data_IF_518522919715
#
_entry.id   IF_518522919715
#
_cell.length_a   1.000
_cell.length_b   1.000
_cell.length_c   1.000
_cell.angle_alpha   90.00
_cell.angle_beta   90.00
_cell.angle_gamma   90.00
#
_symmetry.space_group_name_H-M   'P 1'
#
loop_
_entity.id
_entity.type
_entity.pdbx_description
1 polymer ?
#
# COMPACT_ATOMS: atom_id res chain seq x y z
N UNK A 1 4.70 19.43 -35.68
CA UNK A 1 3.55 18.65 -34.18
C UNK A 1 3.99 17.52 -33.63
N UNK A 2 4.45 17.06 -33.07
CA UNK A 2 4.09 15.79 -32.03
C UNK A 2 2.83 14.99 -32.25
N UNK A 3 2.96 14.14 -33.06
CA UNK A 3 1.16 13.36 -33.08
C UNK A 3 1.80 12.40 -32.32
N UNK A 4 0.37 12.67 -30.80
CA UNK A 4 0.37 11.79 -29.62
C UNK A 4 -0.16 10.15 -30.29
N UNK A 5 1.00 9.20 -29.48
CA UNK A 5 0.93 7.82 -29.92
C UNK A 5 0.00 6.88 -28.78
N UNK A 6 -0.91 6.64 -29.01
CA UNK A 6 -2.19 6.39 -27.75
C UNK A 6 -2.62 5.49 -27.84
N UNK A 7 -2.38 4.41 -26.82
CA UNK A 7 -3.02 2.80 -26.75
C UNK A 7 -4.46 2.95 -25.92
N UNK A 8 -5.88 2.54 -26.55
CA UNK A 8 -6.75 3.02 -25.52
C UNK A 8 -7.23 0.95 -25.48
N UNK A 9 -7.15 0.98 -23.93
CA UNK A 9 -7.37 -0.64 -23.27
C UNK A 9 -8.68 -0.45 -22.49
N UNK A 10 -9.39 -0.97 -23.45
CA UNK A 10 -11.05 -1.22 -22.67
C UNK A 10 -11.51 -2.50 -23.02
N UNK A 11 -12.31 -3.69 -22.40
CA UNK A 11 -12.58 -4.59 -23.07
C UNK A 11 -14.21 -4.30 -23.35
N UNK A 12 -15.00 -3.17 -23.14
CA UNK A 12 -16.13 -3.11 -23.97
C UNK A 12 -15.77 -2.20 -25.49
N UNK A 13 -16.33 -2.81 -26.72
CA UNK A 13 -16.12 -2.27 -27.90
C UNK A 13 -16.81 -0.85 -28.22
N UNK A 14 -17.54 -0.36 -27.59
CA UNK A 14 -18.24 0.76 -27.56
C UNK A 14 -17.23 1.56 -26.91
N UNK A 15 -17.15 1.50 -25.44
CA UNK A 15 -16.25 2.41 -24.29
C UNK A 15 -15.05 3.03 -25.57
N UNK A 16 -14.15 1.41 -26.19
CA UNK A 16 -13.09 1.68 -27.05
C UNK A 16 -13.61 2.83 -27.99
N UNK A 17 -14.23 2.67 -28.95
CA UNK A 17 -14.44 3.14 -30.10
C UNK A 17 -15.00 5.03 -29.99
N UNK A 18 -15.42 5.18 -28.89
CA UNK A 18 -15.86 6.55 -28.22
C UNK A 18 -15.04 6.79 -27.83
N UNK A 19 -13.89 6.58 -26.90
CA UNK A 19 -12.51 7.61 -26.53
C UNK A 19 -11.67 7.15 -27.29
N UNK A 20 -11.45 6.31 -28.29
CA UNK A 20 -10.05 6.81 -29.70
C UNK A 20 -11.12 7.74 -30.61
N UNK A 21 -12.24 7.65 -30.59
CA UNK A 21 -12.80 8.69 -31.51
C UNK A 21 -12.33 10.54 -31.40
N UNK A 22 -12.15 10.18 -29.67
CA UNK A 22 -11.79 11.91 -29.15
C UNK A 22 -10.38 12.07 -29.61
N UNK A 23 -9.90 11.16 -29.31
CA UNK A 23 -8.41 10.50 -29.55
C UNK A 23 -7.70 10.47 -30.46
N UNK A 24 -8.07 10.49 -31.47
CA UNK A 24 -7.79 10.57 -32.88
C UNK A 24 -7.40 11.67 -33.70
N UNK A 25 -8.49 12.49 -33.17
CA UNK A 25 -8.01 13.89 -32.72
C UNK A 25 -6.71 14.96 -32.49
N UNK A 26 -6.28 13.99 -31.78
CA UNK A 26 -4.59 14.64 -31.50
C UNK A 26 -3.19 13.48 -31.77
N UNK A 27 -3.78 12.37 -32.73
CA UNK A 27 -2.86 11.27 -33.24
C UNK A 27 -3.27 9.98 -33.42
N UNK A 28 -2.34 9.17 -33.56
CA UNK A 28 -2.66 7.85 -33.66
C UNK A 28 -3.08 7.24 -32.39
N UNK A 29 -4.05 6.58 -32.84
CA UNK A 29 -4.72 5.71 -31.62
C UNK A 29 -4.46 3.92 -32.41
N UNK A 30 -4.10 3.27 -30.98
CA UNK A 30 -3.99 1.87 -31.23
C UNK A 30 -4.91 1.26 -30.26
N UNK A 31 -5.68 0.08 -29.70
CA UNK A 31 -6.77 -0.35 -29.31
C UNK A 31 -6.42 -1.51 -29.07
N UNK A 32 -6.67 -2.57 -27.46
CA UNK A 32 -6.59 -3.30 -27.38
C UNK A 32 -7.87 -3.57 -26.33
N UNK A 33 -8.34 -5.03 -26.17
CA UNK A 33 -9.34 -5.67 -25.96
C UNK A 33 -8.86 -6.19 -24.46
N UNK A 34 -7.97 -6.02 -23.63
CA UNK A 34 -7.67 -6.72 -22.79
C UNK A 34 -6.32 -6.33 -22.44
N UNK A 35 -5.88 -6.70 -21.21
CA UNK A 35 -4.62 -6.17 -20.35
C UNK A 35 -3.53 -7.06 -21.26
N UNK A 36 -3.89 -8.48 -21.33
CA UNK A 36 -3.27 -9.06 -22.07
C UNK A 36 -2.38 -8.64 -23.55
N UNK A 37 -3.74 -7.87 -24.34
CA UNK A 37 -3.20 -7.36 -25.68
C UNK A 37 -2.61 -5.77 -25.36
N UNK A 38 -2.76 -5.31 -24.30
CA UNK A 38 -2.32 -4.07 -24.00
C UNK A 38 -0.45 -4.25 -23.56
N UNK A 39 0.07 -5.37 -22.93
CA UNK A 39 0.86 -5.65 -22.29
C UNK A 39 1.74 -6.35 -23.95
N UNK A 40 1.15 -6.62 -24.55
CA UNK A 40 2.22 -7.23 -25.81
C UNK A 40 2.02 -6.61 -26.77
N UNK A 41 0.66 -5.11 -27.26
CA UNK A 41 1.60 -3.56 -27.35
C UNK A 41 2.74 -3.11 -27.17
N UNK A 42 2.37 -2.83 -25.99
CA UNK A 42 4.21 -2.34 -25.34
C UNK A 42 4.81 -2.53 -25.16
N UNK A 43 5.19 -4.27 -25.25
CA UNK A 43 5.91 -4.70 -25.33
C UNK A 43 6.52 -4.98 -26.78
N UNK A 44 5.63 -4.13 -27.99
CA UNK A 44 5.98 -4.38 -29.32
C UNK A 44 6.71 -3.01 -29.63
N UNK A 45 6.30 -2.26 -29.03
CA UNK A 45 6.77 -0.61 -29.33
C UNK A 45 8.02 -0.34 -28.69
N UNK A 46 7.98 -1.05 -27.57
CA UNK A 46 9.66 -1.12 -26.90
C UNK A 46 10.83 -1.84 -27.28
N UNK A 47 10.18 -2.98 -28.21
CA UNK A 47 11.36 -3.83 -28.90
C UNK A 47 11.74 -3.28 -30.00
N UNK A 48 10.95 -2.15 -30.60
CA UNK A 48 11.11 -1.80 -31.57
C UNK A 48 11.96 0.11 -31.48
N UNK A 49 12.55 0.61 -30.02
CA UNK A 49 12.61 1.39 -29.77
C UNK A 49 11.52 2.75 -29.66
N UNK A 50 10.33 2.84 -29.42
CA UNK A 50 9.46 3.42 -29.67
C UNK A 50 8.43 2.89 -28.46
N UNK A 51 7.38 4.14 -27.71
CA UNK A 51 6.76 4.12 -26.65
C UNK A 51 5.73 4.55 -27.26
N UNK A 52 4.72 4.20 -26.42
CA UNK A 52 3.60 5.46 -26.28
C UNK A 52 3.02 6.28 -25.65
N UNK A 53 2.86 7.83 -26.15
CA UNK A 53 2.59 8.77 -25.37
C UNK A 53 1.87 8.78 -24.62
N UNK A 54 0.54 8.02 -24.33
CA UNK A 54 -0.35 8.15 -23.55
C UNK A 54 -1.35 6.31 -23.64
N UNK A 55 -1.44 5.95 -22.34
CA UNK A 55 -2.42 5.18 -22.62
C UNK A 55 -3.38 5.12 -21.42
N UNK A 56 -4.69 5.12 -22.28
CA UNK A 56 -5.79 5.12 -21.06
C UNK A 56 -6.16 3.59 -21.06
N UNK A 57 -6.47 3.08 -19.71
CA UNK A 57 -6.82 1.67 -19.31
C UNK A 57 -8.25 1.89 -18.79
N UNK A 58 -8.98 0.87 -18.82
CA UNK A 58 -10.51 0.41 -18.02
C UNK A 58 -9.92 -0.27 -16.64
N UNK A 59 -10.54 0.34 -15.95
CA UNK A 59 -10.25 -0.38 -14.80
C UNK A 59 -10.40 -1.67 -14.33
N UNK A 60 -12.19 -2.12 -15.23
CA UNK A 60 -12.65 -3.50 -14.70
C UNK A 60 -12.80 -4.09 -16.18
N UNK A 61 -11.98 -4.88 -16.47
CA UNK A 61 -11.88 -5.47 -17.34
C UNK A 61 -11.73 -7.52 -16.82
N UNK A 62 -12.35 -8.00 -17.76
CA UNK A 62 -12.47 -9.92 -17.27
C UNK A 62 -10.82 -10.07 -17.22
N UNK A 63 -10.66 -11.44 -16.70
CA UNK A 63 -8.85 -12.21 -16.52
C UNK A 63 -8.59 -11.34 -16.10
N UNK A 64 -7.90 -10.60 -16.37
CA UNK A 64 -7.03 -9.01 -15.85
C UNK A 64 -7.21 -8.09 -15.92
N UNK A 65 -6.98 -7.35 -14.35
CA UNK A 65 -7.64 -5.85 -14.64
C UNK A 65 -6.72 -4.97 -14.81
N UNK A 66 -7.38 -3.86 -14.79
CA UNK A 66 -6.41 -2.48 -15.36
C UNK A 66 -5.68 -1.99 -14.79
N UNK A 67 -5.48 -2.10 -13.01
CA UNK A 67 -4.31 -2.08 -12.11
C UNK A 67 -3.07 -3.04 -12.44
N UNK A 68 -3.47 -4.03 -12.74
CA UNK A 68 -2.53 -5.46 -13.05
C UNK A 68 -2.12 -4.65 -14.43
N UNK A 69 -2.62 -4.73 -15.11
CA UNK A 69 -2.02 -4.33 -16.61
C UNK A 69 -1.68 -3.22 -16.17
N UNK A 70 -1.68 -2.08 -15.75
CA UNK A 70 -0.55 -1.51 -15.44
C UNK A 70 0.63 -1.75 -14.81
N UNK A 71 0.74 -2.33 -14.16
CA UNK A 71 2.27 -2.69 -12.95
C UNK A 71 2.79 -3.66 -13.86
N UNK A 72 2.35 -4.80 -14.92
CA UNK A 72 2.84 -5.49 -15.64
C UNK A 72 3.53 -4.27 -17.13
N UNK A 73 2.83 -3.02 -17.39
CA UNK A 73 3.25 -2.32 -18.12
C UNK A 73 4.62 -1.64 -17.80
N UNK A 74 4.38 -1.11 -16.20
CA UNK A 74 5.80 -0.48 -15.47
C UNK A 74 6.86 -0.85 -15.40
N UNK A 75 6.84 -2.52 -15.67
CA UNK A 75 7.83 -3.70 -15.36
C UNK A 75 8.37 -3.35 -16.48
N UNK A 76 7.75 -3.52 -17.95
CA UNK A 76 8.06 -3.95 -19.44
C UNK A 76 8.68 -2.16 -19.28
N UNK A 77 8.32 -1.19 -18.63
CA UNK A 77 9.58 0.23 -18.77
C UNK A 77 10.27 0.57 -18.20
N UNK A 78 10.77 -0.63 -17.15
CA UNK A 78 11.91 -0.04 -15.93
C UNK A 78 12.97 -1.06 -16.74
N UNK A 79 12.72 -1.79 -17.27
CA UNK A 79 13.61 -2.87 -18.46
C UNK A 79 13.97 -2.46 -19.81
N UNK A 80 13.44 -1.28 -19.93
CA UNK A 80 13.89 -0.84 -21.15
C UNK A 80 14.90 0.69 -20.84
N UNK A 81 15.83 0.81 -21.90
CA UNK A 81 16.92 2.21 -21.68
C UNK A 81 15.64 3.25 -22.25
N UNK A 82 14.49 3.75 -21.68
CA UNK A 82 13.92 4.65 -21.63
C UNK A 82 14.25 5.74 -20.64
N UNK A 83 14.58 7.17 -21.30
CA UNK A 83 14.57 8.32 -20.00
C UNK A 83 13.77 8.31 -19.15
N UNK A 84 13.74 9.22 -18.18
CA UNK A 84 12.38 9.40 -17.10
C UNK A 84 11.36 9.80 -17.63
N UNK A 85 11.81 10.79 -18.37
CA UNK A 85 11.21 12.27 -19.27
C UNK A 85 10.08 11.46 -20.29
N UNK A 86 10.71 9.98 -20.92
CA UNK A 86 10.13 9.53 -21.95
C UNK A 86 9.03 8.34 -21.47
N UNK A 87 8.85 8.36 -20.49
CA UNK A 87 7.91 7.43 -19.42
C UNK A 87 6.36 7.44 -20.52
N UNK A 88 5.55 6.72 -20.62
CA UNK A 88 4.28 6.72 -21.12
C UNK A 88 3.39 7.11 -20.00
N UNK A 89 2.59 7.66 -20.34
CA UNK A 89 1.43 8.66 -19.19
C UNK A 89 0.65 7.64 -19.48
N UNK A 90 -0.11 7.35 -18.56
CA UNK A 90 -1.28 6.46 -18.30
C UNK A 90 -2.81 6.84 -17.35
N UNK A 91 -3.52 7.17 -18.16
CA UNK A 91 -4.72 7.32 -17.63
C UNK A 91 -5.98 6.25 -17.32
N UNK A 92 -6.04 6.21 -16.05
CA UNK A 92 -7.04 5.26 -15.80
C UNK A 92 -8.47 5.50 -16.07
N UNK A 93 -9.58 4.45 -16.90
CA UNK A 93 -10.73 4.88 -17.36
C UNK A 93 -11.61 3.86 -15.87
N UNK A 94 -12.43 4.93 -15.62
CA UNK A 94 -13.20 4.18 -14.70
C UNK A 94 -14.78 4.01 -15.01
N UNK A 95 -15.83 3.61 -14.26
CA UNK A 95 -16.96 3.24 -14.33
C UNK A 95 -17.51 4.04 -13.38
N UNK A 96 -16.99 3.82 -12.07
CA UNK A 96 -17.21 4.54 -11.34
C UNK A 96 -17.11 5.46 -9.85
N UNK A 97 -16.99 6.79 -9.75
CA UNK A 97 -16.23 7.69 -9.14
C UNK A 97 -15.99 7.12 -7.27
N UNK A 98 -15.79 5.98 -7.19
CA UNK A 98 -14.81 5.10 -5.95
C UNK A 98 -13.21 5.80 -5.82
N UNK A 99 -13.38 6.49 -4.39
CA UNK A 99 -11.95 7.17 -4.39
C UNK A 99 -10.94 6.00 -4.22
N UNK A 100 -11.58 4.52 -3.18
CA UNK A 100 -10.86 3.14 -3.05
C UNK A 100 -10.07 3.17 -4.55
N UNK A 101 -10.86 2.44 -5.84
CA UNK A 101 -10.50 2.43 -6.86
C UNK A 101 -9.16 3.34 -7.96
N UNK A 102 -9.81 5.15 -7.35
CA UNK A 102 -8.56 5.49 -7.21
C UNK A 102 -7.54 5.84 -7.12
N UNK A 103 -7.50 5.69 -5.58
CA UNK A 103 -6.18 5.68 -4.76
C UNK A 103 -5.60 4.38 -5.55
N UNK A 104 -6.05 2.83 -5.54
CA UNK A 104 -5.28 1.86 -6.12
C UNK A 104 -4.92 2.08 -7.48
N UNK A 105 -5.40 3.01 -8.25
CA UNK A 105 -4.92 3.28 -9.33
C UNK A 105 -3.55 4.44 -9.48
N UNK A 106 -3.63 5.19 -8.87
CA UNK A 106 -2.39 6.26 -8.31
C UNK A 106 -1.46 5.34 -8.17
N UNK A 107 -1.24 4.17 -7.28
CA UNK A 107 -0.20 3.49 -6.33
C UNK A 107 0.17 2.72 -7.74
N UNK A 108 -0.66 2.46 -8.63
CA UNK A 108 -0.09 1.62 -9.57
C UNK A 108 1.02 1.86 -10.60
N UNK A 109 1.29 3.67 -10.41
CA UNK A 109 1.54 4.60 -10.99
C UNK A 109 1.18 5.12 -12.10
N UNK A 110 -0.03 5.49 -11.82
CA UNK A 110 -1.22 6.10 -12.90
C UNK A 110 -0.47 7.40 -12.66
N UNK A 111 -1.05 8.31 -13.84
CA UNK A 111 -0.78 10.12 -13.99
C UNK A 111 -1.90 10.63 -14.07
N UNK A 112 -3.16 9.84 -14.20
CA UNK A 112 -4.25 10.13 -14.27
C UNK A 112 -5.56 9.75 -14.09
N UNK A 113 -6.85 9.66 -14.28
CA UNK A 113 -7.70 8.99 -14.12
C UNK A 113 -9.50 9.93 -14.67
N UNK A 114 -9.99 9.49 -15.52
CA UNK A 114 -11.24 9.59 -15.95
C UNK A 114 -12.32 8.94 -15.59
N UNK A 115 -13.38 9.40 -15.31
CA UNK A 115 -14.78 8.47 -15.23
C UNK A 115 -15.25 8.24 -16.44
N UNK A 116 -16.51 7.35 -16.57
CA UNK A 116 -17.20 7.46 -17.59
C UNK A 116 -19.07 7.69 -17.02
N UNK A 117 -19.33 8.67 -18.34
CA UNK A 117 -19.44 8.65 -19.76
C UNK A 117 -18.05 9.34 -20.17
N UNK A 118 -17.51 9.44 -21.26
CA UNK A 118 -16.62 10.32 -22.27
C UNK A 118 -16.76 11.70 -22.46
N UNK A 119 -16.58 12.69 -21.72
CA UNK A 119 -16.82 13.91 -22.26
C UNK A 119 -15.71 14.30 -23.01
N UNK A 120 -15.59 14.89 -24.24
CA UNK A 120 -14.43 15.00 -24.90
C UNK A 120 -14.08 16.65 -24.43
N UNK A 121 -14.68 17.58 -23.62
CA UNK A 121 -14.02 18.67 -23.11
C UNK A 121 -12.80 17.95 -21.47
N UNK A 122 -13.51 16.78 -20.91
CA UNK A 122 -12.96 16.44 -19.69
C UNK A 122 -11.64 15.47 -20.36
N UNK A 123 -11.72 15.24 -21.70
CA UNK A 123 -10.51 14.31 -21.75
C UNK A 123 -9.38 15.27 -22.28
N UNK A 124 -9.82 16.36 -23.17
CA UNK A 124 -9.08 17.43 -23.38
C UNK A 124 -8.04 18.05 -21.82
N UNK A 125 -8.92 18.42 -21.05
CA UNK A 125 -8.55 19.14 -20.06
C UNK A 125 -7.35 18.45 -19.56
N UNK A 126 -7.88 16.85 -19.37
CA UNK A 126 -6.67 16.04 -18.63
C UNK A 126 -6.15 15.46 -19.14
N UNK A 127 -5.37 15.84 -20.71
CA UNK A 127 -4.44 15.82 -21.26
C UNK A 127 -3.45 17.04 -21.58
N UNK A 128 -4.20 17.89 -21.13
CA UNK A 128 -3.69 18.96 -20.64
C UNK A 128 -2.68 19.46 -19.77
N UNK A 129 -3.28 18.86 -18.72
CA UNK A 129 -2.78 18.61 -17.24
C UNK A 129 -1.63 17.60 -17.03
N UNK A 130 -1.59 16.40 -18.30
CA UNK A 130 -0.69 15.49 -18.83
C UNK A 130 0.27 16.13 -19.24
N UNK A 131 0.40 17.03 -19.75
CA UNK A 131 1.39 17.91 -20.29
C UNK A 131 1.82 17.70 -21.92
N UNK A 132 0.70 16.97 -22.35
CA UNK A 132 0.55 15.79 -23.44
C UNK A 132 0.14 16.91 -24.58
N UNK A 133 -0.62 17.80 -24.35
CA UNK A 133 -0.88 19.04 -25.32
C UNK A 133 -0.26 20.32 -24.85
N UNK A 134 0.18 20.71 -25.98
CA UNK A 134 1.01 22.67 -26.14
C UNK A 134 -0.32 23.41 -26.15
N UNK A 135 -0.18 24.49 -25.63
CA UNK A 135 -1.27 25.27 -24.89
C UNK A 135 -2.04 25.85 -26.11
N UNK A 136 -1.81 26.14 -27.10
CA UNK A 136 -2.42 26.41 -28.41
C UNK A 136 -3.47 25.73 -29.01
N UNK A 137 -3.92 24.55 -28.64
CA UNK A 137 -4.79 22.92 -29.04
C UNK A 137 -6.27 23.81 -28.83
N UNK A 138 -6.64 24.91 -29.11
CA UNK A 138 -8.04 25.17 -28.91
C UNK A 138 -9.47 24.51 -30.18
N UNK A 139 -10.36 24.15 -29.73
CA UNK A 139 -11.14 23.35 -30.68
C UNK A 139 -11.30 24.13 -31.62
N UNK A 140 -11.36 23.05 -32.85
CA UNK A 140 -11.76 23.62 -34.09
C UNK A 140 -13.47 23.63 -34.07
N UNK A 141 -14.20 24.67 -33.87
CA UNK A 141 -15.53 25.22 -33.97
C UNK A 141 -16.40 24.52 -32.68
N UNK A 142 -16.37 25.38 -32.10
CA UNK A 142 -17.04 25.72 -30.55
C UNK A 142 -17.80 27.43 -31.01
N UNK A 143 -18.60 27.94 -31.95
CA UNK A 143 -18.64 29.36 -31.73
C UNK A 143 -19.98 29.60 -30.51
N UNK A 144 -19.55 30.70 -29.68
CA UNK A 144 -19.85 30.84 -28.61
C UNK A 144 -19.62 30.55 -27.22
N UNK A 145 -18.33 31.32 -26.44
CA UNK A 145 -17.63 31.47 -25.43
C UNK A 145 -19.10 31.31 -24.37
N UNK A 146 -18.87 29.75 -22.95
CA UNK A 146 -19.52 30.26 -21.97
C UNK A 146 -18.53 31.45 -21.06
N UNK A 147 -19.33 32.16 -20.44
CA UNK A 147 -18.70 32.95 -19.45
C UNK A 147 -17.40 32.94 -18.85
N UNK A 148 -16.81 33.52 -18.45
CA UNK A 148 -15.53 33.64 -17.50
C UNK A 148 -15.69 32.68 -16.16
N UNK A 149 -15.48 31.69 -15.78
CA UNK A 149 -15.46 31.48 -14.48
C UNK A 149 -14.04 31.82 -13.49
N UNK A 150 -14.04 32.30 -13.04
CA UNK A 150 -13.07 33.06 -12.25
C UNK A 150 -12.22 32.06 -11.93
N UNK A 151 -10.88 32.70 -11.72
CA UNK A 151 -9.87 31.72 -11.20
C UNK A 151 -9.69 30.72 -10.34
N UNK A 152 -10.25 29.26 -10.70
CA UNK A 152 -10.09 27.94 -9.46
C UNK A 152 -8.86 28.57 -8.50
N UNK A 153 -8.73 29.53 -7.95
CA UNK A 153 -7.81 29.43 -6.25
C UNK A 153 -8.75 28.52 -5.57
N UNK A 154 -8.74 27.67 -5.54
CA UNK A 154 -9.35 26.61 -4.84
C UNK A 154 -8.96 27.00 -3.44
N UNK A 155 -9.41 27.25 -2.42
CA UNK A 155 -9.35 27.42 -0.54
C UNK A 155 -8.76 25.98 -1.01
N UNK A 156 -7.77 25.15 -1.14
CA UNK A 156 -7.11 23.85 -0.24
C UNK A 156 -7.44 23.92 1.06
N UNK A 157 -8.16 23.07 1.97
CA UNK A 157 -8.09 22.23 2.89
C UNK A 157 -6.96 21.62 2.24
N UNK A 158 -5.95 22.10 3.44
CA UNK A 158 -4.91 21.23 3.60
C UNK A 158 -5.04 20.09 4.31
N UNK A 159 -5.07 18.98 3.99
CA UNK A 159 -6.14 17.68 4.69
C UNK A 159 -4.82 17.50 5.86
N UNK A 160 -3.29 17.67 5.85
CA UNK A 160 -2.86 17.59 6.94
C UNK A 160 -3.08 18.61 7.91
N UNK A 161 -3.52 19.81 7.93
CA UNK A 161 -3.87 21.32 8.86
C UNK A 161 -4.71 20.10 9.87
N UNK A 162 -6.20 19.87 9.04
CA UNK A 162 -7.37 18.97 9.44
C UNK A 162 -7.08 18.33 10.39
N UNK A 163 -5.94 17.28 9.51
CA UNK A 163 -5.61 16.13 10.58
C UNK A 163 -4.81 16.43 11.87
N UNK A 164 -3.74 17.15 11.34
CA UNK A 164 -3.34 18.22 12.43
C UNK A 164 -3.97 18.13 13.78
N UNK A 165 -4.78 19.18 13.74
CA UNK A 165 -6.04 19.69 14.63
C UNK A 165 -7.02 18.43 15.35
N UNK A 166 -7.50 17.83 14.14
CA UNK A 166 -7.75 16.22 15.01
C UNK A 166 -7.64 15.74 15.84
N UNK A 167 -5.81 15.34 15.69
CA UNK A 167 -5.16 15.03 16.31
C UNK A 167 -4.70 15.93 17.61
N UNK A 168 -4.84 16.78 17.84
CA UNK A 168 -4.55 17.65 18.73
C UNK A 168 -5.84 17.73 19.66
N UNK A 169 -6.99 18.29 19.86
CA UNK A 169 -8.41 18.30 19.71
C UNK A 169 -8.60 17.46 20.59
N UNK A 170 -8.02 16.24 20.25
CA UNK A 170 -8.75 14.91 20.70
C UNK A 170 -10.25 14.59 20.54
N UNK A 171 -10.62 15.29 19.64
CA UNK A 171 -12.44 15.00 19.26
C UNK A 171 -12.28 13.52 18.22
N UNK A 172 -11.18 13.00 18.03
CA UNK A 172 -12.17 11.80 17.38
C UNK A 172 -11.41 10.25 18.65
N UNK A 173 -12.50 9.33 18.18
CA UNK A 173 -12.04 8.11 18.94
C UNK A 173 -10.91 7.27 18.54
N UNK A 174 -9.60 7.87 18.93
CA UNK A 174 -8.13 7.22 18.39
C UNK A 174 -8.36 5.78 18.91
N UNK A 175 -7.87 5.10 17.81
CA UNK A 175 -7.57 3.29 18.21
C UNK A 175 -6.44 3.37 18.98
N UNK A 176 -6.98 2.60 19.83
CA UNK A 176 -6.44 2.07 20.89
C UNK A 176 -5.83 0.46 21.17
N UNK A 177 -4.68 0.21 21.41
CA UNK A 177 -4.60 -1.56 21.23
C UNK A 177 -5.72 -1.68 22.46
N UNK A 178 -6.16 -3.02 22.66
CA UNK A 178 -6.99 -3.42 23.42
C UNK A 178 -6.56 -3.67 24.93
N UNK A 179 -6.96 -3.54 26.14
CA UNK A 179 -6.22 -3.88 26.92
C UNK A 179 -5.65 -5.06 27.50
N UNK A 180 -6.10 -6.08 26.57
CA UNK A 180 -5.42 -7.17 27.17
C UNK A 180 -4.25 -7.24 26.41
N UNK A 181 -4.33 -6.72 25.11
CA UNK A 181 -3.06 -6.86 24.66
C UNK A 181 -1.49 -5.85 25.22
N UNK A 182 -2.11 -4.58 25.88
CA UNK A 182 -1.10 -4.07 26.73
C UNK A 182 -0.29 -5.02 27.80
N UNK A 183 -1.66 -5.68 28.12
CA UNK A 183 -1.38 -6.42 29.91
C UNK A 183 -0.33 -7.50 29.09
N UNK A 184 -0.79 -8.16 27.97
CA UNK A 184 0.25 -9.14 27.35
C UNK A 184 2.16 -8.65 27.22
N UNK A 185 2.10 -7.36 26.53
CA UNK A 185 3.40 -7.22 26.28
C UNK A 185 3.72 -6.68 28.01
N UNK A 186 3.43 -6.16 28.61
CA UNK A 186 3.56 -6.35 29.91
C UNK A 186 4.39 -7.68 30.75
N UNK A 187 3.38 -8.25 30.55
CA UNK A 187 3.65 -10.11 31.06
C UNK A 187 5.17 -10.39 29.99
N UNK A 188 5.11 -10.18 28.60
CA UNK A 188 6.45 -10.66 28.18
C UNK A 188 7.33 -10.00 28.53
N UNK A 189 7.24 -8.50 28.75
CA UNK A 189 8.39 -8.22 29.55
C UNK A 189 9.10 -8.47 30.53
N UNK A 190 8.10 -8.42 31.54
CA UNK A 190 8.20 -9.28 32.80
C UNK A 190 8.63 -10.37 32.80
N UNK A 191 8.82 -11.02 31.25
CA UNK A 191 9.19 -12.47 31.69
C UNK A 191 8.86 -13.73 31.95
N UNK A 192 7.07 -13.49 32.23
CA UNK A 192 6.09 -14.28 32.44
C UNK A 192 6.16 -15.69 31.77
N UNK A 193 5.86 -16.74 32.35
CA UNK A 193 5.83 -18.00 31.77
C UNK A 193 4.21 -18.31 31.19
N UNK A 194 4.15 -19.38 30.24
CA UNK A 194 2.93 -19.83 29.24
C UNK A 194 2.05 -19.62 30.25
N UNK A 195 1.79 -20.13 31.72
CA UNK A 195 0.82 -20.15 32.37
C UNK A 195 0.50 -18.79 32.55
N UNK A 196 0.71 -18.02 33.00
CA UNK A 196 0.48 -16.80 33.28
C UNK A 196 -0.43 -15.90 32.12
N UNK A 197 0.87 -16.36 30.68
CA UNK A 197 0.16 -15.28 29.42
C UNK A 197 -1.44 -16.13 29.34
N UNK A 198 -1.67 -17.60 29.44
CA UNK A 198 -2.76 -18.10 29.37
C UNK A 198 -4.03 -17.91 29.71
N UNK A 199 -3.91 -17.56 31.13
CA UNK A 199 -4.78 -16.98 32.01
C UNK A 199 -5.05 -15.50 31.75
N UNK A 200 -4.31 -14.42 30.86
CA UNK A 200 -5.01 -13.26 30.58
C UNK A 200 -5.36 -13.63 29.29
N UNK A 201 -4.91 -13.95 28.44
CA UNK A 201 -5.14 -14.65 27.03
C UNK A 201 -6.74 -14.75 27.50
N UNK A 202 -7.47 -15.98 27.99
CA UNK A 202 -8.44 -16.52 28.18
C UNK A 202 -9.84 -15.31 28.32
N UNK A 203 -9.15 -13.92 28.69
CA UNK A 203 -10.42 -13.19 28.98
C UNK A 203 -10.91 -12.68 27.23
N UNK A 204 -10.02 -13.09 26.49
CA UNK A 204 -10.35 -12.68 24.99
C UNK A 204 -10.69 -13.93 24.45
N UNK A 205 -12.29 -13.95 23.44
CA UNK A 205 -12.11 -15.43 23.56
C UNK A 205 -11.91 -15.72 21.61
N UNK A 206 -11.85 -14.53 20.88
CA UNK A 206 -11.38 -14.74 19.85
C UNK A 206 -9.78 -15.12 19.52
N UNK A 207 -9.28 -14.53 20.19
CA UNK A 207 -7.38 -15.14 20.87
C UNK A 207 -7.28 -16.18 21.20
N UNK A 208 -8.16 -16.87 22.19
CA UNK A 208 -8.46 -17.97 22.41
C UNK A 208 -8.63 -18.95 21.62
N UNK A 209 -9.38 -18.74 21.07
CA UNK A 209 -9.96 -20.10 19.63
C UNK A 209 -8.97 -19.72 18.76
N UNK A 210 -8.49 -18.22 17.96
CA UNK A 210 -7.61 -18.75 17.45
C UNK A 210 -6.34 -19.65 17.77
N UNK A 211 -5.47 -19.11 18.92
CA UNK A 211 -4.35 -19.47 19.29
C UNK A 211 -4.68 -21.25 19.35
N UNK A 212 -6.13 -22.04 19.63
CA UNK A 212 -6.44 -23.51 19.83
C UNK A 212 -6.24 -23.81 18.30
N UNK A 213 -6.95 -22.92 17.30
CA UNK A 213 -7.23 -23.22 16.20
C UNK A 213 -6.20 -24.00 15.59
N UNK A 214 -5.45 -22.73 15.18
CA UNK A 214 -3.88 -22.74 15.20
C UNK A 214 -3.24 -23.88 15.69
N UNK A 215 -3.19 -24.11 17.15
CA UNK A 215 -2.10 -24.96 17.17
C UNK A 215 -2.89 -27.05 16.96
N UNK A 216 -3.86 -27.18 15.96
CA UNK A 216 -4.55 -28.02 15.83
C UNK A 216 -4.26 -28.15 14.34
N UNK A 217 -3.90 -26.93 13.85
CA UNK A 217 -3.57 -26.93 12.25
C UNK A 217 -2.44 -28.00 11.87
N UNK A 218 -2.94 -28.20 10.12
CA UNK A 218 -1.68 -29.49 9.89
C UNK A 218 -0.07 -28.78 10.16
N UNK A 219 -0.18 -27.70 10.27
CA UNK A 219 1.74 -27.41 10.26
C UNK A 219 1.79 -27.65 11.51
N UNK A 220 1.15 -27.61 12.55
CA UNK A 220 1.54 -27.55 14.21
C UNK A 220 1.25 -28.78 14.82
N UNK A 221 0.11 -29.12 14.39
CA UNK A 221 -0.92 -30.52 15.03
C UNK A 221 -0.06 -31.78 15.41
N UNK A 222 -0.05 -31.77 16.93
CA UNK A 222 0.96 -33.15 17.84
C UNK A 222 -0.14 -34.18 17.74
N UNK A 223 0.17 -35.49 17.88
CA UNK A 223 -0.69 -36.87 18.14
C UNK A 223 -2.37 -36.14 18.80
N UNK A 224 -2.65 -35.23 19.33
CA UNK A 224 -3.83 -34.99 20.00
C UNK A 224 -3.81 -33.65 19.86
N UNK A 225 -5.47 -33.38 19.78
CA UNK A 225 -6.07 -32.03 19.34
C UNK A 225 -5.77 -31.11 20.90
N UNK A 226 -5.34 -29.86 20.95
CA UNK A 226 -5.75 -28.99 21.73
C UNK A 226 -6.86 -28.52 22.18
N UNK A 227 -7.67 -28.23 23.54
CA UNK A 227 -8.53 -28.14 23.51
C UNK A 227 -8.96 -27.16 24.77
N UNK A 228 -7.64 -26.51 25.36
CA UNK A 228 -7.39 -25.28 26.14
C UNK A 228 -6.01 -24.50 25.48
N UNK A 229 -5.91 -23.20 26.43
CA UNK A 229 -4.99 -22.35 25.58
C UNK A 229 -3.75 -22.74 26.33
N UNK A 230 -3.79 -23.19 27.44
CA UNK A 230 -2.23 -23.87 28.09
C UNK A 230 -1.77 -24.85 27.41
N UNK A 231 -2.78 -25.92 26.48
CA UNK A 231 -1.58 -27.14 25.55
C UNK A 231 -1.72 -26.50 24.29
N UNK A 232 -2.09 -25.06 23.74
CA UNK A 232 -1.80 -24.55 22.53
C UNK A 232 -0.62 -23.78 22.85
N UNK A 233 -0.50 -22.79 23.32
CA UNK A 233 0.62 -22.37 23.79
C UNK A 233 2.01 -23.00 24.07
N UNK A 234 1.68 -24.17 25.30
CA UNK A 234 2.82 -24.56 25.35
C UNK A 234 3.51 -25.89 24.12
N UNK A 235 2.30 -26.00 23.36
CA UNK A 235 2.48 -26.21 21.50
C UNK A 235 3.30 -25.41 20.84
N UNK A 236 2.94 -24.26 20.98
CA UNK A 236 3.13 -23.37 19.50
C UNK A 236 4.26 -22.48 20.52
N UNK A 237 4.34 -22.58 21.17
CA UNK A 237 5.61 -22.11 21.85
C UNK A 237 5.69 -20.19 22.37
N UNK A 238 5.99 -19.73 23.37
CA UNK A 238 5.98 -18.36 23.62
C UNK A 238 6.21 -17.20 21.98
N UNK A 239 7.11 -17.97 20.99
CA UNK A 239 7.67 -16.83 20.18
C UNK A 239 6.26 -16.80 19.29
N UNK A 240 6.06 -17.66 18.89
CA UNK A 240 4.91 -18.09 17.77
C UNK A 240 3.25 -17.70 18.53
N UNK A 241 3.06 -17.72 19.74
CA UNK A 241 2.17 -17.47 20.33
C UNK A 241 1.77 -15.39 20.44
N UNK A 242 3.15 -14.72 20.93
CA UNK A 242 3.24 -13.93 20.57
C UNK A 242 2.86 -13.30 19.23
N UNK A 243 3.48 -13.60 18.19
CA UNK A 243 3.13 -12.92 16.57
C UNK A 243 1.45 -13.35 16.44
N UNK A 244 0.95 -14.12 17.00
CA UNK A 244 -0.43 -14.54 16.53
C UNK A 244 -1.57 -13.57 17.45
N UNK A 245 -0.85 -13.12 18.72
CA UNK A 245 -1.47 -12.05 19.47
C UNK A 245 -1.37 -10.88 18.78
N UNK A 246 0.26 -10.57 18.25
CA UNK A 246 0.32 -9.17 17.81
C UNK A 246 -0.65 -8.80 16.38
N UNK A 247 -0.84 -10.36 15.70
CA UNK A 247 -1.81 -10.53 14.25
C UNK A 247 -3.12 -10.18 14.95
N UNK A 248 -4.01 -10.72 15.93
CA UNK A 248 -5.49 -10.62 16.05
C UNK A 248 -5.60 -9.30 16.22
N UNK A 249 -4.78 -8.62 17.66
CA UNK A 249 -4.80 -7.79 18.84
C UNK A 249 -4.27 -6.34 17.92
N UNK A 250 -3.72 -6.17 16.37
CA UNK A 250 -3.48 -4.88 15.48
C UNK A 250 -4.51 -5.22 14.05
N UNK A 251 -4.67 -6.49 14.28
CA UNK A 251 -5.54 -6.15 12.91
C UNK A 251 -7.09 -5.72 13.08
N UNK A 252 -7.80 -5.55 14.41
CA UNK A 252 -8.66 -4.39 14.74
C UNK A 252 -8.37 -3.21 14.45
N UNK A 253 -7.37 -2.74 14.33
CA UNK A 253 -6.84 -1.44 14.23
C UNK A 253 -6.60 -1.44 12.83
N UNK A 254 -6.24 -2.42 11.89
CA UNK A 254 -6.19 -1.88 10.54
C UNK A 254 -7.34 -2.46 10.09
N UNK A 255 -8.69 -1.83 10.32
CA UNK A 255 -10.02 -1.54 9.78
C UNK A 255 -10.44 -0.41 9.72
N UNK A 256 -11.34 -0.11 8.79
CA UNK A 256 -11.96 0.65 8.39
C UNK A 256 -13.66 0.54 8.26
N UNK A 257 -14.62 1.76 8.68
CA UNK A 257 -16.07 1.45 8.08
C UNK A 257 -16.24 2.31 7.10
N UNK A 258 -15.52 3.20 6.60
CA UNK A 258 -15.61 3.35 5.29
C UNK A 258 -15.53 3.06 4.19
N UNK A 259 -16.38 2.13 3.48
CA UNK A 259 -16.25 1.32 2.07
C UNK A 259 -15.22 2.22 1.06
N UNK A 260 -14.91 3.61 0.68
CA UNK A 260 -13.70 4.13 0.14
C UNK A 260 -12.52 4.12 0.56
N UNK A 261 -12.16 3.14 1.96
CA UNK A 261 -10.80 2.94 2.20
C UNK A 261 -10.64 1.89 2.77
N UNK A 262 -11.46 0.86 2.56
CA UNK A 262 -11.64 -0.77 2.73
C UNK A 262 -10.11 -1.48 2.00
N UNK A 263 -10.61 -1.32 1.40
CA UNK A 263 -8.87 -1.64 0.23
C UNK A 263 -8.17 -1.76 0.33
N UNK A 264 -7.72 0.20 0.57
CA UNK A 264 -6.26 0.69 0.96
C UNK A 264 -6.04 -0.25 2.46
N UNK A 265 -6.70 -0.49 3.07
CA UNK A 265 -6.71 -0.18 4.72
C UNK A 265 -6.65 -2.25 4.67
N UNK A 266 -6.67 -2.75 4.07
CA UNK A 266 -6.55 -4.70 3.97
C UNK A 266 -5.04 -4.61 2.62
N UNK A 267 -5.02 -3.67 1.96
CA UNK A 267 -3.33 -3.69 1.70
C UNK A 267 -2.24 -3.00 2.16
N UNK A 268 -2.54 -2.50 3.51
CA UNK A 268 -1.91 -1.41 4.14
C UNK A 268 -1.52 -2.29 5.32
N UNK A 269 -2.49 -3.87 5.68
CA UNK A 269 -2.56 -4.78 6.35
C UNK A 269 -1.58 -5.50 5.90
N UNK A 270 -1.84 -6.09 4.78
CA UNK A 270 -0.57 -7.70 3.96
C UNK A 270 0.34 -6.29 4.32
N UNK A 271 0.50 -5.32 3.89
CA UNK A 271 1.89 -4.69 3.45
C UNK A 271 2.90 -5.13 5.19
N UNK A 272 2.18 -4.62 6.34
CA UNK A 272 2.38 -4.98 7.63
C UNK A 272 2.84 -5.79 7.85
N UNK A 273 2.28 -6.82 7.50
CA UNK A 273 2.46 -8.33 7.69
C UNK A 273 3.91 -9.15 7.32
N UNK A 274 3.52 -8.78 6.27
CA UNK A 274 4.51 -8.89 5.13
C UNK A 274 5.84 -8.58 5.87
N UNK A 275 6.02 -7.18 6.53
CA UNK A 275 7.21 -6.77 7.00
C UNK A 275 7.27 -7.54 8.16
N UNK A 276 6.53 -7.40 8.66
CA UNK A 276 6.58 -8.52 10.01
C UNK A 276 7.61 -9.75 10.17
N UNK A 277 6.55 -10.49 9.10
CA UNK A 277 7.50 -11.59 8.23
C UNK A 277 8.84 -11.38 8.24
N UNK A 278 9.20 -10.59 7.64
CA UNK A 278 10.48 -10.21 6.54
C UNK A 278 11.48 -9.87 7.52
N UNK A 279 11.37 -9.02 8.86
CA UNK A 279 11.90 -8.43 9.92
C UNK A 279 12.48 -9.94 10.11
N UNK A 280 11.44 -10.75 10.93
CA UNK A 280 11.61 -12.10 12.00
C UNK A 280 12.38 -12.88 10.99
N UNK A 281 12.38 -13.07 9.80
CA UNK A 281 12.88 -13.85 9.02
C UNK A 281 14.52 -13.64 9.11
N UNK A 282 14.82 -12.23 8.63
CA UNK A 282 16.04 -11.67 8.48
C UNK A 282 16.49 -12.18 9.90
N UNK A 283 15.89 -11.94 10.62
CA UNK A 283 16.75 -12.20 12.69
C UNK A 283 17.10 -13.92 12.87
N UNK A 284 15.95 -14.32 12.26
CA UNK A 284 16.10 -15.62 12.93
C UNK A 284 17.33 -16.45 11.62
N UNK A 285 17.61 -15.84 10.22
CA UNK A 285 18.18 -16.48 9.66
C UNK A 285 19.91 -15.75 9.81
N UNK A 286 19.88 -14.24 10.56
CA UNK A 286 21.21 -14.13 10.63
C UNK A 286 21.70 -14.28 11.86
N UNK A 287 20.84 -14.76 12.82
CA UNK A 287 21.38 -15.27 14.19
C UNK A 287 21.22 -13.78 14.97
N UNK A 288 20.94 -12.33 14.48
CA UNK A 288 21.18 -11.41 15.32
C UNK A 288 20.06 -11.39 16.29
N UNK A 289 21.15 -10.67 17.30
CA UNK A 289 20.23 -10.17 18.93
C UNK A 289 19.70 -8.70 18.55
N UNK A 290 18.52 -9.24 18.89
CA UNK A 290 17.63 -7.81 19.00
C UNK A 290 17.35 -7.95 20.60
N UNK A 291 17.21 -6.54 21.11
CA UNK A 291 16.15 -6.19 21.93
C UNK A 291 14.70 -6.48 22.40
N UNK A 292 14.45 -5.53 20.73
CA UNK A 292 13.03 -5.50 20.12
C UNK A 292 12.14 -6.57 19.61
N UNK A 293 11.00 -6.65 19.75
CA UNK A 293 10.73 -7.49 18.81
C UNK A 293 10.24 -7.34 17.63
N UNK A 294 11.02 -8.21 16.84
CA UNK A 294 11.44 -8.13 15.30
C UNK A 294 9.74 -7.86 14.26
N UNK A 295 9.04 -9.06 14.56
CA UNK A 295 7.78 -9.03 14.26
C UNK A 295 6.87 -7.67 15.03
N UNK A 296 6.87 -7.43 15.55
CA UNK A 296 5.83 -6.72 16.51
C UNK A 296 6.22 -4.89 16.04
N UNK A 297 7.71 -4.94 15.76
CA UNK A 297 8.53 -3.66 14.82
C UNK A 297 7.40 -3.61 13.15
N UNK A 298 7.48 -4.78 12.81
CA UNK A 298 7.41 -4.83 11.03
C UNK A 298 5.90 -5.03 11.44
N UNK A 299 4.74 -5.34 12.45
CA UNK A 299 3.26 -5.05 12.13
C UNK A 299 3.80 -3.39 12.11
N UNK A 300 3.99 -2.84 13.10
CA UNK A 300 3.74 -1.37 13.87
C UNK A 300 4.35 0.01 12.54
N UNK A 301 5.68 -0.53 12.03
CA UNK A 301 6.55 0.21 11.10
C UNK A 301 5.46 1.80 10.56
N UNK A 302 4.79 0.93 10.52
CA UNK A 302 3.73 1.66 9.27
C UNK A 302 2.45 2.62 9.89
N UNK A 303 2.09 2.02 11.19
CA UNK A 303 0.98 2.60 11.82
C UNK A 303 0.50 3.99 11.71
N UNK A 304 1.52 4.93 11.28
CA UNK A 304 1.04 6.22 10.85
C UNK A 304 -0.09 6.38 9.65
N UNK A 305 0.17 5.55 8.49
CA UNK A 305 -0.58 5.61 7.62
C UNK A 305 -2.20 4.85 7.83
N UNK A 306 -2.22 4.02 8.61
CA UNK A 306 -3.36 3.52 9.27
C UNK A 306 -4.12 4.68 10.15
N UNK A 307 -3.48 4.92 11.03
CA UNK A 307 -4.23 6.19 12.05
C UNK A 307 -4.98 7.15 10.78
N UNK A 308 -3.74 7.71 9.95
CA UNK A 308 -4.12 8.80 9.20
C UNK A 308 -5.37 8.73 8.25
N UNK A 309 -5.46 7.40 7.90
CA UNK A 309 -6.50 7.13 6.89
C UNK A 309 -7.66 6.68 7.79
N UNK A 310 -7.88 6.17 8.59
CA UNK A 310 -9.18 6.38 9.61
C UNK A 310 -9.50 7.80 10.11
N UNK A 311 -8.81 8.60 9.97
CA UNK A 311 -8.99 10.38 10.14
C UNK A 311 -9.61 10.76 9.25
N UNK A 312 -8.63 10.52 7.78
CA UNK A 312 -9.17 11.19 7.04
C UNK A 312 -10.66 10.33 6.06
N UNK A 313 -10.95 8.93 6.77
CA UNK A 313 -12.39 8.74 6.33
C UNK A 313 -13.40 8.87 7.20
N UNK A 314 -12.48 9.51 8.00
CA UNK A 314 -14.26 10.30 9.08
C UNK A 314 -14.11 11.41 8.83
N UNK A 315 -13.51 12.09 8.36
CA UNK A 315 -13.39 13.88 7.59
C UNK A 315 -14.45 13.54 6.80
N UNK A 316 -14.06 12.57 5.70
CA UNK A 316 -15.15 12.29 4.70
C UNK A 316 -16.03 11.80 5.05
N UNK A 317 -16.43 10.92 5.37
CA UNK A 317 -17.91 10.65 6.22
C UNK A 317 -18.57 11.80 6.90
N UNK A 318 -17.79 12.41 7.36
CA UNK A 318 -18.76 13.88 7.55
C UNK A 318 -18.65 14.97 7.07
N UNK A 319 -18.34 15.05 5.57
CA UNK A 319 -18.54 15.88 4.29
C UNK A 319 -17.76 17.00 4.14
N UNK A 320 -17.21 16.80 5.02
CA UNK A 320 -15.67 18.08 5.44
C UNK A 320 -14.43 18.05 4.56
N UNK A 321 -14.64 16.76 3.64
CA UNK A 321 -13.55 17.23 2.85
C UNK A 321 -14.35 17.84 1.24
N UNK A 322 -13.35 18.80 0.76
CA UNK A 322 -13.40 19.15 -0.45
C UNK A 322 -14.28 18.37 -1.51
N UNK A 323 -15.69 18.59 -2.15
CA UNK A 323 -16.45 17.53 -3.43
C UNK A 323 -14.93 17.13 -4.57
N UNK A 324 -14.04 17.73 -4.55
CA UNK A 324 -12.93 17.54 -5.55
C UNK A 324 -11.95 17.03 -5.15
N UNK A 325 -11.66 16.42 -4.03
CA UNK A 325 -10.17 16.27 -3.27
C UNK A 325 -9.60 14.98 -3.75
N UNK A 326 -8.50 15.31 -4.64
CA UNK A 326 -7.91 14.50 -5.43
C UNK A 326 -7.17 13.23 -4.49
N UNK A 327 -7.53 12.28 -4.86
CA UNK A 327 -6.80 10.89 -4.74
C UNK A 327 -5.14 10.87 -4.33
N UNK A 328 -5.06 11.88 -5.31
CA UNK A 328 -3.09 11.81 -4.88
C UNK A 328 -2.91 13.11 -3.88
N UNK A 329 -3.61 14.11 -3.63
CA UNK A 329 -3.53 14.70 -2.37
C UNK A 329 -3.94 13.96 -1.21
N UNK A 330 -4.51 12.94 -0.92
CA UNK A 330 -4.65 12.50 0.11
C UNK A 330 -3.07 11.16 0.38
N UNK A 331 -3.16 10.72 -0.69
CA UNK A 331 -1.54 9.86 -0.59
C UNK A 331 -0.51 10.68 -0.71
N UNK A 332 -0.04 11.72 -0.81
CA UNK A 332 1.17 12.81 -0.92
C UNK A 332 0.69 13.52 0.75
N UNK A 333 -0.59 13.44 1.38
CA UNK A 333 -0.62 13.60 2.67
C UNK A 333 -0.34 12.39 3.59
N UNK A 334 -0.64 11.63 3.06
CA UNK A 334 -0.18 10.24 4.23
C UNK A 334 1.31 9.78 4.01
N UNK A 335 1.92 9.88 2.53
CA UNK A 335 3.52 9.98 2.66
C UNK A 335 4.27 11.34 3.33
N UNK A 336 3.96 12.37 3.31
CA UNK A 336 4.44 13.41 4.04
C UNK A 336 4.20 13.75 5.49
N UNK A 337 2.77 12.94 6.08
CA UNK A 337 2.79 12.94 7.57
C UNK A 337 3.12 11.65 8.36
N UNK A 338 2.89 10.66 7.79
CA UNK A 338 3.32 9.23 8.01
C UNK A 338 3.85 8.83 9.19
N UNK A 339 5.46 8.88 9.12
CA UNK A 339 6.40 8.69 10.06
C UNK A 339 6.36 9.53 11.14
N UNK A 340 6.21 10.82 11.28
CA UNK A 340 6.05 11.87 12.57
C UNK A 340 4.83 11.34 13.08
N UNK A 341 4.20 11.17 12.31
CA UNK A 341 2.46 10.56 13.04
C UNK A 341 2.56 9.32 13.87
N UNK A 342 3.05 8.14 13.10
CA UNK A 342 3.45 7.09 13.26
C UNK A 342 4.31 7.01 15.26
N UNK A 343 5.16 7.86 15.13
CA UNK A 343 6.08 8.49 16.48
C UNK A 343 5.46 8.73 17.55
N UNK A 344 4.29 9.57 17.13
CA UNK A 344 3.55 10.33 18.20
C UNK A 344 2.42 9.09 18.34
N UNK A 345 1.62 8.38 17.40
CA UNK A 345 0.63 7.05 17.76
C UNK A 345 1.43 6.27 19.13
N UNK A 346 2.55 5.90 18.62
CA UNK A 346 3.77 4.92 19.12
C UNK A 346 3.65 5.20 20.52
N UNK A 347 4.01 6.64 20.90
CA UNK A 347 4.58 7.17 22.06
C UNK A 347 3.06 7.42 22.65
N UNK A 348 2.31 7.67 21.94
CA UNK A 348 1.09 7.76 23.05
C UNK A 348 0.23 6.21 23.55
N UNK A 349 0.53 5.70 22.98
CA UNK A 349 0.52 3.51 23.12
C UNK A 349 1.46 3.22 23.98
N UNK A 350 2.27 4.20 24.28
CA UNK A 350 3.15 3.91 25.70
C UNK A 350 4.35 2.52 25.34
N UNK A 351 4.69 2.56 23.77
CA UNK A 351 5.34 1.71 23.47
C UNK A 351 6.89 2.69 23.75
N UNK A 352 7.97 1.51 23.75
CA UNK A 352 9.33 1.80 23.60
C UNK A 352 9.61 3.15 22.75
N UNK A 353 10.49 4.06 23.16
CA UNK A 353 11.02 5.38 22.38
C UNK A 353 11.37 5.01 21.00
N UNK A 354 12.26 3.83 20.87
CA UNK A 354 12.81 2.73 20.08
C UNK A 354 11.91 2.88 18.53
N UNK A 355 10.82 2.10 18.76
CA UNK A 355 9.46 1.86 18.06
C UNK A 355 8.91 3.03 17.46
N UNK A 356 9.09 4.48 18.26
CA UNK A 356 8.38 5.58 17.26
C UNK A 356 9.73 6.11 16.44
N UNK A 357 10.65 5.98 16.82
CA UNK A 357 11.85 6.35 16.12
C UNK A 357 12.05 5.75 14.58
N UNK A 358 11.55 4.21 14.76
CA UNK A 358 12.08 3.53 13.44
C UNK A 358 10.59 3.66 13.02
N UNK A 359 9.50 4.10 13.16
CA UNK A 359 8.27 3.99 12.23
C UNK A 359 8.44 5.48 12.04
N UNK A 360 9.37 6.93 12.44
CA UNK A 360 9.56 8.08 11.91
C UNK A 360 10.46 7.89 10.65
N UNK A 361 11.41 6.98 10.50
CA UNK A 361 12.46 6.61 9.34
C UNK A 361 12.57 5.68 9.38
N UNK A 362 11.71 4.73 8.55
CA UNK A 362 11.46 3.27 8.42
C UNK A 362 11.60 3.23 6.48
N UNK A 363 11.15 5.06 5.95
CA UNK A 363 11.14 5.05 4.71
C UNK A 363 12.59 6.10 4.26
N UNK A 364 12.95 5.97 5.07
CA UNK A 364 14.27 7.64 5.39
C UNK A 364 15.75 6.90 5.08
N UNK A 365 16.05 6.33 3.61
CA UNK A 365 17.24 5.56 3.83
C UNK A 365 18.62 6.57 4.04
N UNK A 366 18.35 7.94 4.48
CA UNK A 366 20.10 8.78 4.58
C UNK A 366 19.43 9.05 6.15
N UNK A 367 18.51 8.03 6.40
CA UNK A 367 18.69 8.65 8.34
C UNK A 367 20.43 8.39 9.04
N UNK A 368 21.12 9.59 8.84
CA UNK A 368 22.02 8.95 10.16
C UNK A 368 21.63 8.98 11.46
N UNK A 369 21.88 8.06 12.68
CA UNK A 369 21.47 8.30 13.70
C UNK A 369 21.04 7.50 14.81
N UNK A 370 20.79 6.12 14.00
CA UNK A 370 20.33 4.69 14.63
C UNK A 370 21.53 3.79 15.01
N UNK A 371 22.18 3.73 16.11
CA UNK A 371 23.25 3.12 16.60
C UNK A 371 22.40 1.78 16.20
N UNK A 372 21.15 1.75 16.17
CA UNK A 372 20.25 0.64 16.37
C UNK A 372 20.26 -0.71 15.59
N UNK A 373 20.56 -2.13 15.29
CA UNK A 373 20.59 -2.54 13.96
C UNK A 373 18.63 -3.09 13.70
N UNK A 374 17.91 -2.02 14.59
CA UNK A 374 16.81 -2.62 14.27
C UNK A 374 16.41 -1.78 13.08
N UNK A 375 16.54 -0.44 13.18
CA UNK A 375 16.46 0.62 11.78
C UNK A 375 16.49 -0.07 10.47
N UNK A 376 17.67 -0.87 10.30
CA UNK A 376 18.45 -0.84 9.29
C UNK A 376 17.22 -2.49 8.83
N UNK A 377 17.05 -3.41 9.92
CA UNK A 377 16.23 -4.45 9.66
C UNK A 377 14.89 -3.88 9.07
N UNK A 378 14.00 -2.66 10.04
CA UNK A 378 12.78 -2.71 9.36
C UNK A 378 12.52 -2.02 8.01
N UNK A 379 13.61 -1.05 7.54
CA UNK A 379 14.02 -0.52 6.64
C UNK A 379 14.04 -2.04 5.54
N UNK A 380 15.04 -2.76 5.63
CA UNK A 380 14.93 -3.95 4.88
C UNK A 380 13.96 -4.58 4.53
N UNK A 381 13.65 -5.20 5.84
CA UNK A 381 12.29 -5.91 5.74
C UNK A 381 10.86 -4.83 4.64
N UNK A 382 11.13 -3.65 4.88
CA UNK A 382 9.85 -2.81 4.10
C UNK A 382 10.21 -2.95 2.67
N UNK A 383 11.91 -2.38 2.25
CA UNK A 383 12.16 -2.95 1.14
C UNK A 383 11.69 -4.23 -0.12
N UNK A 384 11.86 -5.44 1.26
CA UNK A 384 11.60 -6.86 0.86
C UNK A 384 10.28 -7.24 0.54
N UNK A 385 9.04 -6.27 1.12
CA UNK A 385 7.76 -6.65 1.06
C UNK A 385 7.26 -5.73 0.17
N UNK A 386 7.86 -4.37 -0.53
CA UNK A 386 7.78 -3.98 -1.90
C UNK A 386 8.36 -4.37 -2.52
N UNK A 387 9.31 -4.80 -2.92
CA UNK A 387 10.41 -6.13 -3.95
C UNK A 387 8.91 -7.15 -4.65
N UNK A 388 8.97 -7.90 -3.43
CA UNK A 388 7.57 -9.20 -3.40
C UNK A 388 5.82 -8.82 -3.72
N UNK A 389 6.19 -7.24 -4.14
CA UNK A 389 4.73 -7.31 -4.03
C UNK A 389 3.39 -7.26 -3.33
N UNK A 390 3.95 -7.28 -1.39
CA UNK A 390 2.93 -7.51 -0.71
C UNK A 390 2.47 -6.23 -0.29
N UNK A 391 1.48 -5.30 -0.55
CA UNK A 391 0.87 -4.31 0.07
C UNK A 391 0.21 -2.98 -1.12
N UNK A 392 0.24 -2.06 -1.35
CA UNK A 392 -0.41 -0.70 -1.64
C UNK A 392 0.31 -0.45 -3.07
N UNK A 393 2.12 -0.36 -2.75
CA UNK A 393 2.61 0.13 -3.73
C UNK A 393 2.75 -1.04 -4.48
N UNK A 394 3.19 -0.45 -6.23
CA UNK A 394 3.58 -1.44 -7.34
C UNK A 394 4.86 -1.59 -6.71
N UNK A 395 5.09 -3.15 -7.21
CA UNK A 395 6.43 -3.98 -7.42
C UNK A 395 7.15 -3.49 -7.82
N UNK A 396 8.33 -2.62 -6.82
CA UNK A 396 9.59 -2.05 -7.62
C UNK A 396 10.56 -2.88 -7.96
N UNK A 397 11.52 -3.06 -8.74
CA UNK A 397 12.75 -3.18 -8.86
C UNK A 397 13.76 -2.86 -8.46
N UNK A 398 13.82 -3.05 -6.85
CA UNK A 398 14.97 -2.53 -5.64
C UNK A 398 16.32 -3.24 -5.87
N UNK A 399 17.78 -3.10 -6.03
CA UNK A 399 18.59 -3.62 -5.91
C UNK A 399 18.49 -4.19 -4.63
N UNK A 400 17.73 -4.91 -4.17
CA UNK A 400 17.82 -5.16 -2.43
C UNK A 400 19.15 -5.77 -1.90
N UNK A 401 20.34 -6.42 -2.39
CA UNK A 401 21.71 -6.93 -2.63
C UNK A 401 22.73 -5.73 -1.97
N UNK A 402 22.33 -4.49 -2.88
CA UNK A 402 23.42 -3.31 -2.96
C UNK A 402 22.92 -2.24 -1.89
N UNK A 403 21.54 -2.66 -1.73
CA UNK A 403 21.06 -1.06 -0.49
C UNK A 403 21.87 -1.30 0.97
N UNK A 404 21.55 -0.13 1.42
CA UNK A 404 22.40 -0.21 2.20
C UNK A 404 21.70 -0.31 3.55
N UNK A 405 20.78 -0.85 4.24
CA UNK A 405 20.04 -1.60 4.74
C UNK A 405 20.91 -2.62 4.41
N UNK A 406 20.68 -3.45 3.27
CA UNK A 406 21.23 -4.83 3.82
C UNK A 406 22.55 -4.88 3.80
N UNK A 407 23.55 -4.00 3.51
CA UNK A 407 25.74 -3.56 3.67
C UNK A 407 25.43 -3.87 5.14
N UNK A 408 24.62 -3.25 5.76
CA UNK A 408 24.22 -2.81 7.22
C UNK A 408 24.37 -4.04 8.13
N UNK A 409 23.76 -4.60 7.55
CA UNK A 409 22.68 -5.85 8.44
C UNK A 409 23.89 -7.69 7.91
N UNK A 410 25.05 -7.06 6.97
CA UNK A 410 26.10 -7.90 6.26
C UNK A 410 25.06 -9.37 5.31
N UNK A 411 23.76 -8.68 4.80
CA UNK A 411 23.15 -10.19 4.03
C UNK A 411 23.42 -10.01 3.04
N UNK A 412 23.64 -11.54 2.17
CA UNK A 412 24.11 -11.56 1.12
C UNK A 412 22.74 -11.94 -0.48
N UNK A 413 23.29 -11.78 -1.53
CA UNK A 413 21.97 -12.29 -2.56
C UNK A 413 21.22 -13.02 -2.51
N UNK A 414 22.12 -14.50 -1.93
CA UNK A 414 21.53 -15.20 -1.93
C UNK A 414 21.10 -16.13 -0.98
N UNK A 415 20.96 -14.82 0.68
CA UNK A 415 20.26 -14.91 1.94
C UNK A 415 19.22 -14.09 1.42
N UNK A 416 19.33 -13.25 0.88
CA UNK A 416 17.97 -12.42 0.08
C UNK A 416 16.98 -13.02 -0.61
N UNK A 417 17.54 -13.77 -1.47
CA UNK A 417 16.36 -14.91 -2.09
C UNK A 417 15.81 -15.38 -1.21
N UNK A 418 16.66 -16.38 -0.52
CA UNK A 418 15.96 -17.14 0.70
C UNK A 418 14.78 -16.57 1.64
N UNK A 419 15.11 -15.38 2.19
CA UNK A 419 14.71 -14.76 2.76
C UNK A 419 12.75 -13.96 1.94
N UNK A 420 13.34 -13.78 0.99
CA UNK A 420 12.20 -13.53 -0.27
C UNK A 420 11.02 -14.52 -0.11
N UNK A 421 11.42 -16.53 -0.28
CA UNK A 421 10.67 -17.13 -0.99
C UNK A 421 9.88 -17.25 1.18
N UNK A 422 10.96 -17.62 1.58
CA UNK A 422 10.31 -17.80 2.97
C UNK A 422 8.97 -16.83 3.83
N UNK A 423 9.26 -15.43 3.43
CA UNK A 423 8.32 -14.79 3.17
C UNK A 423 6.64 -14.78 2.40
N UNK A 424 6.89 -15.12 1.45
CA UNK A 424 5.86 -15.40 0.70
C UNK A 424 5.07 -16.82 1.07
N UNK A 425 5.86 -18.02 1.34
CA UNK A 425 5.58 -19.07 2.22
C UNK A 425 4.27 -18.67 3.50
N UNK A 426 5.12 -17.72 4.59
CA UNK A 426 4.54 -17.46 5.38
C UNK A 426 3.56 -16.64 5.20
N UNK A 427 3.27 -15.58 4.45
CA UNK A 427 2.03 -14.96 3.80
C UNK A 427 1.10 -15.80 4.10
N UNK A 428 1.19 -16.63 2.62
CA UNK A 428 0.13 -17.64 2.36
C UNK A 428 -0.54 -18.26 3.41
N UNK A 429 0.54 -19.08 4.65
CA UNK A 429 0.14 -19.86 5.91
C UNK A 429 -0.84 -18.83 6.45
N UNK A 430 -0.10 -17.21 6.74
CA UNK A 430 -0.84 -16.63 7.95
C UNK A 430 -2.70 -16.01 7.19
N UNK A 431 -2.91 -15.95 5.86
CA UNK A 431 -3.62 -15.72 5.42
C UNK A 431 -5.12 -16.90 5.18
N UNK A 432 -4.14 -17.88 5.28
CA UNK A 432 -5.26 -19.49 5.89
C UNK A 432 -5.63 -19.65 6.97
N UNK A 433 -4.72 -18.78 7.87
CA UNK A 433 -4.82 -19.13 9.18
C UNK A 433 -6.28 -18.38 9.72
N UNK A 434 -5.98 -16.63 9.20
CA UNK A 434 -6.41 -15.81 9.75
C UNK A 434 -7.74 -15.78 9.26
N UNK A 435 -8.31 -16.55 8.01
CA UNK A 435 -9.21 -16.55 6.99
C UNK A 435 -10.38 -17.51 7.78
#
# INVERSE_FOLDING_TARGET
>A
MKSLKTLVVDDEEVSRLKLSAILEEMGECAVAGSGPEAIEAVRKALSKGSHFDLITMDVSMPLMDGIETVFEIRRLEQDAPLDAASKTKIMMITANNDRDCLITCVQAGCNDYLIKPFDPEKVFHRLRNLKLLNGENSMPGAGQAPKKQAPVHSEKVEIGKEVLKMFRSGETNFPSPPNVYKQFMTLIEAGADAGAIADLLKEDINISFHLISVSNSPVYRGVNDNRNLHQAISRLGLQLTRKYVDLLCNRTIFTTKNKTYERFMEKLWEHSVACAHAAQTIVEMTGMALELDAFTLGVLHDVGKMVLIQIVAEIDTKGKLPHNTNPQDVLSTLSAYHGPFGEAVLNKWEFPKEFGLIAKHHDDANCDGCDSKALPLIQLANLITKTIGMGYDAPMQIDLEHSEPAKHLYIDGKTMEAIQSKVKKLMSETQNALG
#
